data_IF_041667029641
#
_entry.id   IF_041667029641
#
_cell.length_a   1.000
_cell.length_b   1.000
_cell.length_c   1.000
_cell.angle_alpha   90.00
_cell.angle_beta   90.00
_cell.angle_gamma   90.00
#
_symmetry.space_group_name_H-M   'P 1'
#
loop_
_entity.id
_entity.type
_entity.pdbx_description
1 polymer ?
#
# COMPACT_ATOMS: atom_id res chain seq x y z
N UNK A 1 -45.00 73.46 13.44
CA UNK A 1 -43.55 72.78 12.85
C UNK A 1 -43.20 72.62 14.45
N UNK A 2 -42.32 71.74 14.74
CA UNK A 2 -41.35 70.73 13.39
C UNK A 2 -41.85 69.18 13.43
N UNK A 3 -41.65 68.68 12.55
CA UNK A 3 -41.21 67.55 11.71
C UNK A 3 -40.84 66.18 12.45
N UNK A 4 -42.18 65.49 11.65
CA UNK A 4 -41.68 63.89 12.29
C UNK A 4 -40.27 63.30 10.72
N UNK A 5 -39.67 63.28 11.31
CA UNK A 5 -38.55 61.95 10.67
C UNK A 5 -38.89 60.91 9.67
N UNK A 6 -39.01 60.81 8.59
CA UNK A 6 -39.36 59.71 7.70
C UNK A 6 -38.14 59.00 7.60
N UNK A 7 -38.28 57.74 8.73
CA UNK A 7 -36.57 56.97 8.01
C UNK A 7 -37.04 56.10 7.30
N UNK A 8 -36.49 56.19 6.29
CA UNK A 8 -36.83 55.11 5.18
C UNK A 8 -35.87 53.98 5.52
N UNK A 9 -35.90 53.10 5.41
CA UNK A 9 -34.63 52.33 5.57
C UNK A 9 -34.00 51.76 4.10
N UNK A 10 -32.84 51.60 4.33
CA UNK A 10 -31.84 51.64 3.02
C UNK A 10 -31.67 50.65 2.52
N UNK A 11 -31.75 50.38 1.10
CA UNK A 11 -32.20 49.65 0.38
C UNK A 11 -31.04 48.07 0.25
N UNK A 12 -31.10 47.26 0.90
CA UNK A 12 -30.09 46.17 0.94
C UNK A 12 -29.47 45.90 -0.48
N UNK A 13 -28.07 46.39 -0.36
CA UNK A 13 -27.16 45.70 -1.61
C UNK A 13 -27.10 44.36 -1.76
N UNK A 14 -27.68 43.52 -2.48
CA UNK A 14 -27.40 42.21 -3.24
C UNK A 14 -26.54 42.26 -3.78
N UNK A 15 -25.56 41.40 -3.14
CA UNK A 15 -24.38 40.99 -3.76
C UNK A 15 -24.36 39.86 -4.94
N UNK A 16 -23.98 40.14 -5.66
CA UNK A 16 -24.17 38.99 -6.84
C UNK A 16 -23.60 37.68 -6.05
N UNK A 17 -24.14 36.04 -6.32
CA UNK A 17 -23.96 34.81 -5.93
C UNK A 17 -22.87 34.88 -6.56
N UNK A 18 -22.52 34.74 -7.71
CA UNK A 18 -21.09 34.79 -8.45
C UNK A 18 -20.31 36.31 -8.45
N UNK A 19 -18.98 35.55 -8.88
CA UNK A 19 -18.05 36.94 -9.03
C UNK A 19 -17.53 36.53 -10.52
N UNK A 20 -17.98 38.18 -11.23
CA UNK A 20 -17.62 38.69 -12.43
C UNK A 20 -16.15 38.07 -12.73
N UNK A 21 -15.96 36.87 -13.56
CA UNK A 21 -14.91 36.59 -13.52
C UNK A 21 -14.53 35.03 -13.78
N UNK A 22 -15.32 34.16 -12.56
CA UNK A 22 -15.60 33.03 -12.69
C UNK A 22 -15.87 31.93 -13.69
N UNK A 23 -17.03 32.40 -14.19
CA UNK A 23 -17.82 31.82 -15.74
C UNK A 23 -16.45 31.90 -16.37
N UNK A 24 -15.41 33.06 -16.75
CA UNK A 24 -14.55 32.82 -17.96
C UNK A 24 -13.45 32.10 -17.09
N UNK A 25 -12.95 31.82 -16.05
CA UNK A 25 -12.07 30.82 -15.54
C UNK A 25 -12.21 29.46 -15.58
N UNK A 26 -13.37 28.80 -15.60
CA UNK A 26 -14.22 28.23 -15.38
C UNK A 26 -14.11 27.66 -16.42
N UNK A 27 -14.40 28.46 -17.68
CA UNK A 27 -14.83 27.77 -19.13
C UNK A 27 -13.62 27.60 -19.28
N UNK A 28 -12.20 28.41 -19.34
CA UNK A 28 -10.83 28.29 -19.59
C UNK A 28 -10.01 26.78 -18.66
N UNK A 29 -10.52 26.57 -17.76
CA UNK A 29 -10.29 25.17 -17.10
C UNK A 29 -10.59 24.52 -17.65
N UNK A 30 -11.84 24.79 -18.25
CA UNK A 30 -12.49 23.09 -18.94
C UNK A 30 -11.76 22.75 -20.06
N UNK A 31 -11.31 24.12 -21.18
CA UNK A 31 -11.30 24.57 -22.11
C UNK A 31 -9.22 23.40 -21.91
N UNK A 32 -8.71 23.54 -21.28
CA UNK A 32 -7.63 23.10 -20.82
C UNK A 32 -7.61 21.70 -21.15
N UNK A 33 -8.26 21.21 -19.94
CA UNK A 33 -9.01 19.86 -19.79
C UNK A 33 -9.66 19.09 -20.99
N UNK A 34 -9.86 19.41 -21.77
CA UNK A 34 -10.17 18.70 -22.71
C UNK A 34 -9.32 18.84 -23.94
N UNK A 35 -8.66 20.03 -23.97
CA UNK A 35 -7.38 19.55 -24.50
C UNK A 35 -6.42 18.51 -24.28
N UNK A 36 -6.29 18.67 -22.80
CA UNK A 36 -5.75 18.24 -22.53
C UNK A 36 -6.00 15.94 -22.56
N UNK A 37 -7.17 16.07 -22.69
CA UNK A 37 -8.21 14.94 -22.34
C UNK A 37 -7.75 14.61 -23.91
N UNK A 38 -7.82 15.54 -25.01
CA UNK A 38 -7.69 15.07 -26.95
C UNK A 38 -6.17 14.61 -26.69
N UNK A 39 -5.33 15.31 -26.65
CA UNK A 39 -3.81 15.37 -26.96
C UNK A 39 -3.62 13.79 -25.97
N UNK A 40 -4.01 13.94 -25.03
CA UNK A 40 -4.20 12.04 -24.18
C UNK A 40 -4.69 11.03 -25.01
N UNK A 41 -5.39 11.08 -25.93
CA UNK A 41 -5.98 10.31 -26.52
C UNK A 41 -5.39 10.07 -27.87
N UNK A 42 -4.99 11.14 -28.37
CA UNK A 42 -4.21 11.05 -29.52
C UNK A 42 -2.64 10.44 -29.41
N UNK A 43 -2.13 10.97 -28.36
CA UNK A 43 -0.88 10.19 -27.86
C UNK A 43 -0.89 9.06 -27.71
N UNK A 44 -2.00 8.60 -26.31
CA UNK A 44 -2.06 7.09 -26.00
C UNK A 44 -2.70 6.21 -27.03
N UNK A 45 -3.18 6.96 -28.25
CA UNK A 45 -4.30 6.11 -28.98
C UNK A 45 -5.50 5.24 -28.76
N UNK A 46 -5.52 5.57 -27.74
CA UNK A 46 -6.59 5.27 -26.65
C UNK A 46 -7.87 5.52 -26.96
N UNK A 47 -8.75 5.00 -28.54
CA UNK A 47 -9.66 5.25 -28.79
C UNK A 47 -10.73 4.28 -28.46
N UNK A 48 -12.04 4.80 -27.69
CA UNK A 48 -13.28 3.34 -27.48
C UNK A 48 -13.35 2.50 -28.78
N UNK A 49 -13.34 2.92 -29.91
CA UNK A 49 -13.42 1.21 -30.46
C UNK A 49 -12.62 0.48 -30.89
N UNK A 50 -11.50 0.90 -29.99
CA UNK A 50 -10.34 -0.58 -29.90
C UNK A 50 -10.60 -1.33 -28.45
N UNK A 51 -11.56 -1.07 -28.21
CA UNK A 51 -12.15 -1.85 -26.51
C UNK A 51 -13.49 -2.40 -27.43
N UNK A 52 -14.09 -2.08 -28.09
CA UNK A 52 -15.12 -2.93 -28.95
C UNK A 52 -14.41 -4.19 -29.71
N UNK A 53 -13.41 -3.21 -30.58
CA UNK A 53 -13.01 -4.41 -31.76
C UNK A 53 -12.05 -5.09 -30.99
N UNK A 54 -11.22 -4.85 -29.43
CA UNK A 54 -10.44 -6.18 -28.48
C UNK A 54 -11.52 -7.00 -27.81
N UNK A 55 -12.51 -6.65 -27.75
CA UNK A 55 -13.79 -7.57 -27.00
C UNK A 55 -13.73 -9.08 -27.25
N UNK A 56 -14.07 -9.15 -28.34
CA UNK A 56 -14.04 -10.40 -29.44
C UNK A 56 -12.28 -11.49 -29.04
N UNK A 57 -11.50 -10.61 -29.53
CA UNK A 57 -10.29 -11.05 -29.42
C UNK A 57 -10.56 -11.90 -27.28
N UNK A 58 -10.50 -10.92 -26.30
CA UNK A 58 -10.74 -11.22 -25.31
C UNK A 58 -11.03 -12.88 -25.12
N UNK A 59 -12.71 -12.43 -25.80
CA UNK A 59 -13.13 -13.66 -25.55
C UNK A 59 -12.40 -14.70 -26.01
N UNK A 60 -12.30 -14.79 -27.04
CA UNK A 60 -11.51 -15.68 -28.24
C UNK A 60 -10.66 -16.49 -27.35
N UNK A 61 -9.69 -15.81 -26.72
CA UNK A 61 -8.37 -15.76 -26.12
C UNK A 61 -8.87 -16.23 -24.65
N UNK A 62 -9.65 -15.71 -23.83
CA UNK A 62 -10.38 -16.35 -22.43
C UNK A 62 -11.14 -17.94 -22.76
N UNK A 63 -11.57 -17.91 -23.91
CA UNK A 63 -12.14 -19.65 -24.34
C UNK A 63 -11.47 -21.05 -24.66
N UNK A 64 -10.54 -20.00 -25.54
CA UNK A 64 -9.52 -21.16 -26.55
C UNK A 64 -8.62 -21.27 -25.98
N UNK A 65 -7.70 -20.45 -25.15
CA UNK A 65 -6.69 -20.69 -24.32
C UNK A 65 -6.33 -20.73 -23.39
N UNK A 66 -6.98 -19.99 -22.54
CA UNK A 66 -6.95 -20.64 -21.07
C UNK A 66 -7.88 -21.39 -20.38
N UNK A 67 -8.95 -21.82 -21.01
CA UNK A 67 -10.05 -22.81 -21.08
C UNK A 67 -9.83 -24.57 -21.71
N UNK A 68 -9.63 -25.48 -21.23
CA UNK A 68 -9.04 -25.57 -19.69
C UNK A 68 -8.38 -25.82 -19.46
N UNK A 69 -7.99 -25.14 -17.71
CA UNK A 69 -7.00 -25.37 -17.30
C UNK A 69 -5.57 -26.53 -17.65
N UNK A 70 -4.47 -26.68 -16.71
CA UNK A 70 -4.23 -27.79 -16.93
C UNK A 70 -3.98 -28.07 -15.42
N UNK A 71 -4.44 -29.17 -14.72
CA UNK A 71 -4.80 -29.84 -13.61
C UNK A 71 -3.38 -30.44 -12.84
N UNK A 72 -2.63 -31.13 -14.58
CA UNK A 72 -1.76 -31.98 -13.86
C UNK A 72 -0.60 -30.74 -13.52
N UNK A 73 -0.64 -29.67 -13.83
CA UNK A 73 0.21 -28.65 -13.48
C UNK A 73 0.32 -28.01 -12.41
N UNK A 74 -0.48 -28.59 -11.18
CA UNK A 74 -1.18 -27.59 -9.72
C UNK A 74 -0.06 -28.30 -8.88
N UNK A 75 0.58 -29.68 -8.48
CA UNK A 75 1.62 -29.67 -7.81
C UNK A 75 2.78 -28.78 -7.96
N UNK A 76 3.31 -28.03 -8.78
CA UNK A 76 4.42 -27.28 -9.31
C UNK A 76 4.01 -25.87 -9.05
N UNK A 77 2.08 -25.48 -9.12
CA UNK A 77 1.79 -24.20 -8.63
C UNK A 77 1.60 -24.11 -7.13
N UNK A 78 1.67 -25.19 -6.54
CA UNK A 78 1.45 -25.53 -4.90
C UNK A 78 2.93 -25.07 -4.59
N UNK A 79 3.93 -25.90 -4.71
CA UNK A 79 5.19 -25.84 -4.47
C UNK A 79 5.91 -24.24 -4.27
N UNK A 80 5.18 -23.89 -5.56
CA UNK A 80 5.50 -22.03 -6.04
C UNK A 80 5.05 -21.23 -5.07
N UNK A 81 3.88 -21.63 -4.35
CA UNK A 81 2.81 -20.75 -3.59
C UNK A 81 3.62 -20.98 -2.43
N UNK A 82 4.20 -21.86 -2.17
CA UNK A 82 4.64 -22.48 -0.66
C UNK A 82 6.17 -21.69 -0.67
N UNK A 83 6.83 -21.37 -1.55
CA UNK A 83 7.91 -20.43 -1.28
C UNK A 83 7.70 -19.17 -1.58
N UNK A 84 6.45 -18.25 -2.00
CA UNK A 84 5.86 -17.35 -2.19
C UNK A 84 5.29 -16.94 -0.77
N UNK A 85 4.59 -18.41 0.18
CA UNK A 85 4.01 -17.87 1.45
C UNK A 85 5.52 -17.99 2.10
N UNK A 86 6.10 -18.46 2.46
CA UNK A 86 7.54 -18.34 3.02
C UNK A 86 8.35 -16.87 3.03
N UNK A 87 8.67 -16.54 1.51
CA UNK A 87 8.81 -15.03 1.29
C UNK A 87 8.06 -13.76 1.94
N UNK A 88 6.98 -14.33 1.84
CA UNK A 88 5.87 -13.28 2.87
C UNK A 88 6.08 -13.44 4.82
N UNK A 89 5.96 -14.35 5.03
CA UNK A 89 6.56 -14.56 6.56
C UNK A 89 7.85 -14.33 6.98
N UNK A 90 8.77 -14.76 6.00
CA UNK A 90 9.89 -14.39 6.34
C UNK A 90 10.60 -12.56 6.72
N UNK A 91 9.72 -11.90 5.43
CA UNK A 91 9.91 -10.60 5.40
C UNK A 91 9.22 -9.88 6.07
N UNK A 92 7.68 -9.91 6.07
CA UNK A 92 6.95 -9.90 7.30
C UNK A 92 7.19 -10.04 8.98
N UNK A 93 8.13 -10.90 9.25
CA UNK A 93 8.60 -11.50 10.30
C UNK A 93 10.00 -10.32 10.76
N UNK A 94 10.88 -10.07 9.63
CA UNK A 94 11.81 -9.44 10.01
C UNK A 94 11.46 -8.28 9.74
N UNK A 95 10.99 -7.52 9.30
CA UNK A 95 9.90 -6.18 9.05
C UNK A 95 9.48 -5.87 10.33
N UNK A 96 8.90 -7.20 10.91
CA UNK A 96 7.99 -6.34 11.96
C UNK A 96 9.29 -6.19 13.19
N UNK A 97 10.36 -7.27 13.01
CA UNK A 97 10.90 -6.76 14.37
C UNK A 97 12.16 -6.07 14.44
N UNK A 98 11.84 -5.43 12.85
CA UNK A 98 13.37 -3.75 13.19
C UNK A 98 12.05 -2.91 12.87
N UNK A 99 10.96 -2.85 12.48
CA UNK A 99 10.13 -1.82 12.45
C UNK A 99 10.07 -1.63 13.96
N UNK A 100 9.09 -2.07 14.81
CA UNK A 100 9.27 -2.19 15.70
C UNK A 100 9.86 -1.66 17.27
N UNK A 101 11.44 -1.72 16.82
CA UNK A 101 12.48 -0.39 17.54
C UNK A 101 12.48 0.62 16.91
N UNK A 102 12.49 0.79 15.42
CA UNK A 102 12.19 2.01 14.39
C UNK A 102 11.07 3.00 14.49
N UNK A 103 9.94 2.81 14.62
CA UNK A 103 8.82 3.23 15.31
C UNK A 103 9.18 3.83 16.86
N UNK A 104 9.59 3.19 17.73
CA UNK A 104 9.63 4.31 18.82
C UNK A 104 11.02 5.62 18.91
N UNK A 105 11.91 5.10 18.03
CA UNK A 105 12.44 6.18 17.48
C UNK A 105 11.58 7.19 16.80
N UNK A 106 11.54 6.54 15.96
CA UNK A 106 10.11 7.83 14.75
C UNK A 106 8.98 8.50 15.68
N UNK A 107 9.01 8.29 16.98
CA UNK A 107 7.70 8.74 17.59
C UNK A 107 8.13 9.60 18.44
N UNK A 108 7.45 11.12 18.43
CA UNK A 108 7.89 12.18 19.42
C UNK A 108 7.76 12.31 20.96
N UNK A 109 6.62 11.68 21.04
CA UNK A 109 6.57 11.11 22.91
C UNK A 109 7.15 10.18 23.32
N UNK A 110 8.17 9.71 22.42
CA UNK A 110 9.34 8.73 23.38
C UNK A 110 10.63 9.64 23.00
N UNK A 111 11.03 10.33 21.99
CA UNK A 111 12.54 10.97 21.75
C UNK A 111 11.86 12.29 21.88
N UNK A 112 13.14 12.67 22.48
CA UNK A 112 12.96 14.23 23.35
C UNK A 112 13.82 15.44 22.40
N UNK A 113 14.21 14.69 21.49
CA UNK A 113 15.43 15.14 20.39
C UNK A 113 14.89 15.17 18.74
N UNK A 114 14.27 16.35 18.95
CA UNK A 114 13.42 17.02 17.60
C UNK A 114 14.11 16.43 16.30
N UNK A 115 15.56 16.88 16.36
CA UNK A 115 16.51 16.68 15.15
C UNK A 115 16.12 15.11 14.54
N UNK A 116 16.83 14.31 15.94
CA UNK A 116 16.72 12.67 15.75
C UNK A 116 15.74 12.30 15.09
N UNK A 117 14.64 12.58 15.84
CA UNK A 117 13.10 11.90 15.33
C UNK A 117 12.64 12.25 13.77
N UNK A 118 13.30 13.51 13.43
CA UNK A 118 12.84 14.12 12.54
C UNK A 118 13.72 13.22 10.89
N UNK A 119 15.20 13.13 11.40
CA UNK A 119 16.03 12.31 10.49
C UNK A 119 15.45 10.82 10.33
N UNK A 120 15.48 9.80 11.30
CA UNK A 120 14.66 8.73 11.75
C UNK A 120 13.06 9.21 10.55
N UNK A 121 12.22 10.11 10.28
CA UNK A 121 11.00 9.91 10.00
C UNK A 121 11.34 10.27 8.18
N UNK A 122 12.05 11.16 7.98
CA UNK A 122 12.12 11.27 6.87
C UNK A 122 13.49 9.90 6.71
N UNK A 123 13.76 9.53 6.73
CA UNK A 123 14.54 8.07 6.37
C UNK A 123 13.21 6.94 6.33
N UNK A 124 12.41 6.67 6.94
CA UNK A 124 11.00 6.34 6.95
C UNK A 124 10.34 6.02 5.47
N UNK A 125 9.91 7.89 5.40
CA UNK A 125 9.51 7.92 4.20
C UNK A 125 10.24 8.10 3.37
N UNK A 126 11.25 8.08 2.71
CA UNK A 126 12.25 7.84 2.02
C UNK A 126 12.09 6.39 1.56
N UNK A 127 12.47 5.41 2.39
CA UNK A 127 11.77 4.16 2.25
C UNK A 127 10.88 3.70 1.48
N UNK A 128 9.31 4.48 1.62
CA UNK A 128 8.40 4.09 1.20
C UNK A 128 8.58 4.72 0.35
N UNK A 129 9.00 6.20 -0.17
CA UNK A 129 8.84 6.38 -2.27
C UNK A 129 9.58 5.36 -2.72
N UNK A 130 10.37 4.39 -2.78
CA UNK A 130 11.16 3.27 -3.63
C UNK A 130 10.00 2.32 -3.39
N UNK A 131 9.66 1.71 -4.95
CA UNK A 131 8.50 0.77 -5.22
C UNK A 131 9.05 -0.62 -4.75
N UNK A 132 8.82 -1.57 -4.08
CA UNK A 132 8.93 -2.20 -3.95
C UNK A 132 10.07 -3.39 -5.48
N UNK A 133 9.13 -3.52 -6.55
CA UNK A 133 9.94 -4.25 -7.93
C UNK A 133 11.35 -3.22 -7.84
N UNK A 134 11.93 -1.96 -7.72
CA UNK A 134 12.82 -1.15 -7.47
C UNK A 134 13.88 -2.03 -6.74
N UNK A 135 13.51 -2.32 -5.62
CA UNK A 135 14.41 -3.05 -4.19
C UNK A 135 14.77 -4.28 -5.05
N UNK A 136 13.60 -5.01 -5.47
CA UNK A 136 13.43 -6.26 -5.95
C UNK A 136 14.92 -6.48 -6.84
N UNK A 137 14.60 -5.61 -7.89
CA UNK A 137 15.53 -5.60 -8.96
C UNK A 137 16.96 -5.67 -8.73
N UNK A 138 17.04 -4.43 -7.60
CA UNK A 138 18.84 -4.59 -7.26
C UNK A 138 18.98 -5.20 -6.18
N UNK A 139 18.16 -6.45 -5.39
CA UNK A 139 18.72 -7.36 -4.28
C UNK A 139 18.71 -8.52 -5.11
N UNK A 140 18.25 -8.66 -6.68
CA UNK A 140 18.64 -9.74 -7.72
C UNK A 140 20.20 -9.23 -8.33
N UNK A 141 20.47 -8.04 -8.62
CA UNK A 141 21.40 -8.14 -8.73
C UNK A 141 22.85 -8.13 -8.22
N UNK A 142 22.58 -8.10 -7.08
CA UNK A 142 23.36 -8.21 -5.67
C UNK A 142 23.62 -9.74 -5.13
N UNK A 143 22.21 -10.23 -5.00
CA UNK A 143 22.45 -11.39 -4.17
C UNK A 143 21.83 -12.84 -5.45
N UNK A 144 21.53 -12.25 -6.06
CA UNK A 144 21.14 -13.13 -7.40
C UNK A 144 19.46 -13.68 -7.79
N UNK A 145 19.18 -14.30 -8.81
CA UNK A 145 17.55 -14.58 -9.24
C UNK A 145 17.11 -15.53 -7.74
N UNK A 146 16.41 -15.81 -6.89
CA UNK A 146 15.92 -16.80 -6.11
C UNK A 146 15.01 -15.88 -5.08
N UNK A 147 14.51 -16.91 -4.40
CA UNK A 147 13.63 -16.00 -2.94
C UNK A 147 14.19 -14.89 -2.15
N UNK A 148 15.65 -15.22 -2.11
CA UNK A 148 16.58 -14.49 -1.16
C UNK A 148 16.40 -12.85 -1.83
N UNK A 149 16.58 -12.99 -2.78
CA UNK A 149 16.55 -11.03 -2.97
C UNK A 149 15.47 -11.03 -2.86
N UNK A 150 13.89 -11.40 -3.11
CA UNK A 150 12.48 -10.88 -2.70
C UNK A 150 12.27 -11.30 -1.42
N UNK A 151 12.66 -11.99 -0.51
CA UNK A 151 12.78 -11.72 1.05
C UNK A 151 13.41 -10.55 1.52
N UNK A 152 14.62 -10.18 0.91
CA UNK A 152 15.09 -9.30 1.63
C UNK A 152 14.51 -7.44 0.89
N UNK A 153 14.29 -7.25 -0.40
CA UNK A 153 13.02 -6.71 -1.03
C UNK A 153 12.03 -6.03 -0.07
N UNK A 154 10.93 -7.24 -0.27
CA UNK A 154 10.16 -7.04 0.93
C UNK A 154 10.57 -6.79 2.08
N UNK A 155 11.17 -7.36 3.06
CA UNK A 155 11.75 -7.03 4.63
C UNK A 155 11.58 -4.97 4.48
N UNK A 156 12.87 -4.86 3.57
CA UNK A 156 12.56 -3.09 3.39
C UNK A 156 11.86 -2.21 3.26
N UNK A 157 10.87 -2.91 2.38
CA UNK A 157 9.58 -1.79 2.16
C UNK A 157 8.58 -2.30 2.97
N UNK A 158 8.45 -3.72 3.57
CA UNK A 158 7.46 -3.82 4.71
C UNK A 158 7.82 -3.01 6.02
N UNK A 159 9.17 -2.72 6.33
CA UNK A 159 9.80 -1.80 7.84
C UNK A 159 9.55 -0.35 7.24
N UNK A 160 9.69 0.21 6.45
CA UNK A 160 8.61 1.69 5.65
C UNK A 160 7.41 1.75 6.29
N UNK A 161 6.47 1.01 6.06
CA UNK A 161 5.19 0.66 6.06
C UNK A 161 5.03 0.43 7.63
N UNK A 162 5.03 -0.50 8.10
CA UNK A 162 5.39 -0.61 9.87
C UNK A 162 5.72 0.18 10.73
N UNK A 163 6.69 0.51 10.33
CA UNK A 163 7.98 1.63 11.74
C UNK A 163 6.75 2.61 11.20
N UNK A 164 6.43 3.46 10.31
CA UNK A 164 5.68 4.31 10.51
C UNK A 164 4.03 5.06 10.71
N UNK A 165 3.12 3.19 10.72
CA UNK A 165 2.02 2.97 10.89
C UNK A 165 2.44 3.06 12.38
N UNK A 166 3.00 2.28 13.13
CA UNK A 166 3.19 1.83 14.61
C UNK A 166 4.01 2.99 15.73
N UNK A 167 4.54 4.12 14.26
CA UNK A 167 5.13 5.42 14.99
C UNK A 167 3.98 6.21 15.48
N UNK A 168 2.83 6.36 14.60
CA UNK A 168 1.59 6.96 14.57
C UNK A 168 0.91 6.40 15.35
N UNK A 169 0.72 5.71 15.71
CA UNK A 169 -0.16 4.09 16.63
C UNK A 169 0.22 4.67 18.01
N UNK A 170 2.00 5.15 18.37
CA UNK A 170 2.66 4.97 19.69
C UNK A 170 2.33 6.66 19.87
N UNK A 171 2.41 7.83 18.78
CA UNK A 171 2.39 9.21 18.86
C UNK A 171 0.98 9.41 19.65
N UNK A 172 -0.33 8.46 19.10
CA UNK A 172 -1.48 8.56 19.74
C UNK A 172 -1.73 7.61 20.90
N UNK A 173 -0.99 7.21 22.00
CA UNK A 173 -1.31 6.63 22.95
C UNK A 173 -1.54 7.60 23.91
N UNK A 174 -2.21 7.06 25.09
CA UNK A 174 -2.96 7.87 26.14
C UNK A 174 -1.86 8.48 27.07
N UNK A 175 -1.28 9.91 27.19
CA UNK A 175 -0.57 10.08 28.07
C UNK A 175 -0.39 10.30 29.11
N UNK A 176 -1.31 9.49 29.76
CA UNK A 176 -1.71 9.45 31.16
C UNK A 176 -0.37 8.55 31.96
N UNK A 177 -1.22 7.31 31.38
CA UNK A 177 0.49 6.27 32.10
C UNK A 177 1.48 6.41 31.62
N UNK A 178 1.84 7.01 30.63
CA UNK A 178 3.30 7.37 30.12
C UNK A 178 4.09 8.20 31.73
N UNK A 179 3.29 9.62 31.98
CA UNK A 179 3.18 10.64 32.52
C UNK A 179 3.69 9.95 34.39
N UNK A 180 2.75 9.23 34.49
CA UNK A 180 2.57 8.34 35.62
C UNK A 180 4.02 7.29 35.83
N UNK A 181 4.55 6.72 35.13
CA UNK A 181 5.64 5.74 34.68
C UNK A 181 7.01 7.36 35.55
N UNK A 182 7.01 8.08 34.37
CA UNK A 182 7.73 9.45 34.44
C UNK A 182 8.16 9.91 36.14
N UNK A 183 6.93 10.28 36.19
CA UNK A 183 6.54 10.70 37.83
C UNK A 183 6.84 10.12 38.90
N UNK A 184 6.95 8.18 38.66
CA UNK A 184 7.58 7.41 39.43
C UNK A 184 8.53 7.56 39.49
N UNK A 185 9.71 8.17 38.32
CA UNK A 185 11.19 8.01 38.45
C UNK A 185 11.67 6.88 37.38
N UNK A 186 10.38 6.29 36.65
CA UNK A 186 10.71 5.49 35.26
C UNK A 186 11.50 5.76 34.12
N UNK A 187 11.83 5.20 34.24
CA UNK A 187 13.48 5.26 33.31
C UNK A 187 12.60 4.92 31.25
N UNK A 188 13.04 5.63 30.31
CA UNK A 188 12.52 5.27 29.19
C UNK A 188 12.49 3.87 28.36
N UNK A 189 12.72 2.83 28.88
CA UNK A 189 12.33 1.65 28.77
C UNK A 189 11.24 1.35 29.33
N UNK A 190 10.99 1.48 31.01
CA UNK A 190 10.10 1.64 31.23
C UNK A 190 8.64 1.83 30.79
N UNK A 191 8.83 3.14 30.42
CA UNK A 191 7.91 4.09 29.36
C UNK A 191 7.32 3.00 28.60
N UNK A 192 7.98 2.59 27.73
CA UNK A 192 7.95 1.76 26.23
C UNK A 192 7.43 0.30 26.75
N UNK A 193 7.91 -0.66 27.91
CA UNK A 193 7.23 -1.65 28.15
C UNK A 193 5.81 -1.84 28.70
N UNK A 194 5.85 -0.64 29.64
CA UNK A 194 4.71 -0.80 30.66
C UNK A 194 3.75 0.49 30.71
N UNK A 195 4.02 1.79 29.75
CA UNK A 195 3.34 2.64 29.46
C UNK A 195 2.80 2.57 28.07
N UNK A 196 3.53 1.97 27.07
CA UNK A 196 3.40 2.37 25.67
C UNK A 196 3.07 0.83 24.88
N UNK A 197 4.01 -0.22 25.25
CA UNK A 197 3.54 -1.71 24.72
C UNK A 197 2.15 -1.99 24.82
N UNK A 198 1.39 -2.28 26.07
CA UNK A 198 0.54 -2.86 26.22
C UNK A 198 -0.86 -2.31 25.29
N UNK A 199 -0.67 -0.85 25.01
CA UNK A 199 -1.76 -0.16 24.06
C UNK A 199 -1.98 0.07 22.67
N UNK A 200 -0.46 -0.65 22.38
CA UNK A 200 -0.16 -0.74 20.84
C UNK A 200 -0.04 -2.40 20.33
N UNK A 201 0.04 -3.51 21.83
CA UNK A 201 0.04 -4.47 21.08
C UNK A 201 -1.19 -4.95 20.32
N UNK A 202 -2.15 -4.91 19.89
CA UNK A 202 -3.39 -5.23 19.24
C UNK A 202 -2.99 -4.57 18.19
N UNK A 203 -2.94 -3.10 18.19
CA UNK A 203 -2.60 -2.70 16.54
C UNK A 203 -1.24 -3.26 15.90
N UNK A 204 -0.22 -3.34 16.21
CA UNK A 204 1.03 -4.13 15.80
C UNK A 204 0.74 -5.02 15.67
N UNK A 205 0.06 -6.17 16.20
CA UNK A 205 -0.20 -7.71 15.73
C UNK A 205 -1.09 -7.53 14.02
N UNK A 206 -2.37 -6.11 14.29
CA UNK A 206 -3.21 -6.24 13.11
C UNK A 206 -2.60 -5.68 11.80
N UNK A 207 -1.41 -4.83 11.91
CA UNK A 207 -0.40 -4.13 10.95
C UNK A 207 0.43 -5.37 10.69
N UNK A 208 1.14 -6.49 11.42
CA UNK A 208 1.83 -7.54 11.17
C UNK A 208 1.16 -8.09 10.18
N UNK A 209 -0.24 -8.61 10.36
CA UNK A 209 -1.18 -9.67 9.53
C UNK A 209 -1.39 -8.63 8.23
N UNK A 210 -1.51 -7.55 8.22
CA UNK A 210 -1.88 -6.77 7.00
C UNK A 210 -0.89 -6.85 6.01
N UNK A 211 0.82 -6.62 6.58
CA UNK A 211 1.72 -6.62 6.38
C UNK A 211 2.39 -8.06 5.38
N UNK A 212 1.74 -9.16 6.30
CA UNK A 212 2.25 -10.48 5.50
C UNK A 212 1.08 -10.30 4.43
N UNK A 213 -0.25 -9.73 4.03
CA UNK A 213 -0.84 -10.48 3.49
C UNK A 213 -0.70 -9.57 2.22
N UNK A 214 0.03 -8.23 2.13
CA UNK A 214 0.74 -7.32 1.09
C UNK A 214 1.94 -8.36 0.67
N UNK A 215 2.80 -8.59 1.25
CA UNK A 215 4.23 -9.16 1.33
C UNK A 215 3.83 -10.57 -0.02
N UNK A 216 2.74 -11.66 0.19
CA UNK A 216 2.09 -12.04 -0.50
C UNK A 216 1.75 -11.87 -1.92
N UNK A 217 0.81 -10.77 -1.93
CA UNK A 217 0.49 -10.12 -3.15
C UNK A 217 1.78 -9.46 -4.11
N UNK A 218 2.26 -8.76 -3.50
CA UNK A 218 3.60 -8.03 -3.93
C UNK A 218 4.41 -9.26 -4.44
N UNK A 219 4.88 -10.61 -3.75
CA UNK A 219 5.97 -11.16 -4.16
C UNK A 219 5.66 -11.78 -5.48
N UNK A 220 4.23 -11.83 -6.15
CA UNK A 220 3.62 -12.48 -7.17
C UNK A 220 4.55 -11.72 -8.34
N UNK A 221 4.71 -10.28 -8.25
CA UNK A 221 4.65 -9.10 -9.31
C UNK A 221 6.55 -9.35 -9.19
N UNK A 222 7.27 -9.29 -7.51
CA UNK A 222 8.65 -9.21 -7.86
C UNK A 222 9.04 -10.43 -8.12
N UNK A 223 8.68 -12.05 -8.01
CA UNK A 223 8.70 -13.09 -9.20
C UNK A 223 9.03 -12.81 -10.77
N UNK A 224 8.69 -11.74 -11.22
CA UNK A 224 8.83 -11.33 -12.99
C UNK A 224 10.11 -10.72 -13.28
N UNK A 225 10.54 -10.20 -12.04
CA UNK A 225 12.25 -9.56 -12.02
C UNK A 225 12.97 -10.56 -11.39
N UNK A 226 12.92 -11.93 -11.14
CA UNK A 226 13.73 -12.90 -11.02
C UNK A 226 13.81 -13.13 -9.31
N UNK A 227 12.87 -12.71 -8.61
CA UNK A 227 12.68 -12.65 -7.30
C UNK A 227 12.28 -13.89 -6.67
N UNK A 228 11.64 -15.11 -7.17
CA UNK A 228 11.43 -16.23 -7.04
C UNK A 228 9.51 -16.37 -6.69
N UNK A 229 9.29 -17.83 -6.66
CA UNK A 229 7.78 -17.48 -5.94
C UNK A 229 7.34 -17.76 -6.92
N UNK A 230 5.53 -17.44 -6.85
CA UNK A 230 4.59 -17.92 -8.01
C UNK A 230 4.68 -17.32 -9.07
N UNK A 231 5.16 -15.55 -9.22
CA UNK A 231 5.44 -14.90 -10.06
C UNK A 231 6.86 -15.31 -11.11
N UNK A 232 7.79 -16.39 -11.07
CA UNK A 232 8.78 -16.60 -11.74
C UNK A 232 8.10 -17.63 -12.80
N UNK A 233 7.10 -18.52 -12.47
CA UNK A 233 6.80 -19.50 -12.86
C UNK A 233 5.52 -19.08 -14.21
N UNK A 234 4.88 -17.80 -13.62
CA UNK A 234 3.83 -17.44 -14.53
C UNK A 234 4.66 -16.55 -15.53
N UNK A 235 5.59 -16.19 -15.13
CA UNK A 235 6.68 -15.30 -15.95
C UNK A 235 6.95 -16.22 -17.03
N UNK A 236 7.60 -17.49 -16.59
CA UNK A 236 7.83 -18.55 -17.38
C UNK A 236 6.91 -19.01 -18.23
N UNK A 237 5.34 -19.59 -17.90
CA UNK A 237 4.39 -20.30 -18.59
C UNK A 237 4.09 -19.12 -19.94
N UNK A 238 4.08 -17.68 -19.32
CA UNK A 238 3.44 -16.73 -20.33
C UNK A 238 4.47 -16.67 -21.67
N UNK A 239 5.95 -16.78 -21.42
CA UNK A 239 6.76 -16.65 -21.92
C UNK A 239 7.16 -18.14 -22.81
N UNK A 240 6.37 -18.81 -22.59
CA UNK A 240 6.18 -20.04 -23.36
C UNK A 240 5.06 -19.99 -24.23
N UNK A 241 4.47 -19.29 -23.95
CA UNK A 241 2.47 -19.21 -24.33
C UNK A 241 1.87 -20.48 -24.04
N UNK A 242 1.99 -20.78 -22.73
CA UNK A 242 1.28 -22.74 -22.14
C UNK A 242 0.22 -21.57 -21.53
N UNK A 243 -0.66 -20.83 -22.01
CA UNK A 243 -1.86 -20.68 -21.28
C UNK A 243 -2.74 -21.34 -20.45
N UNK A 244 -3.12 -22.78 -21.06
CA UNK A 244 -3.29 -23.70 -20.23
C UNK A 244 -3.36 -23.60 -18.56
N UNK A 245 -1.73 -24.12 -18.74
CA UNK A 245 -1.02 -23.70 -17.33
C UNK A 245 -1.00 -22.51 -16.24
N UNK A 246 -0.60 -21.02 -17.50
CA UNK A 246 -1.46 -20.52 -16.46
C UNK A 246 -2.25 -19.65 -16.13
N UNK A 247 -3.37 -20.75 -16.95
CA UNK A 247 -5.09 -20.63 -16.19
C UNK A 247 -5.08 -21.01 -14.99
N UNK A 248 -4.39 -22.48 -15.09
CA UNK A 248 -3.97 -23.00 -13.58
C UNK A 248 -3.44 -22.29 -12.50
N UNK A 249 -2.27 -21.49 -13.12
CA UNK A 249 -1.60 -20.41 -12.03
C UNK A 249 -2.73 -19.79 -11.40
N UNK A 250 -3.54 -18.86 -12.35
CA UNK A 250 -4.30 -17.75 -11.65
C UNK A 250 -5.22 -18.24 -11.09
N UNK A 251 -6.12 -19.04 -11.23
CA UNK A 251 -7.30 -20.20 -10.58
C UNK A 251 -6.51 -20.31 -9.16
N UNK A 252 -5.51 -20.88 -8.79
CA UNK A 252 -5.20 -21.31 -7.75
C UNK A 252 -4.52 -20.17 -6.79
N UNK A 253 -3.62 -19.18 -7.37
CA UNK A 253 -3.05 -17.76 -7.01
C UNK A 253 -4.06 -17.40 -6.43
N UNK A 254 -5.52 -16.88 -7.38
CA UNK A 254 -6.43 -15.91 -6.74
C UNK A 254 -7.75 -17.10 -5.44
N UNK A 255 -7.69 -18.15 -5.66
CA UNK A 255 -8.08 -18.76 -4.42
C UNK A 255 -7.46 -18.75 -3.26
N UNK A 256 -5.80 -19.08 -3.34
CA UNK A 256 -4.83 -19.08 -2.24
C UNK A 256 -4.55 -17.68 -1.51
N UNK A 257 -4.75 -16.32 -2.10
CA UNK A 257 -4.92 -15.02 -2.08
C UNK A 257 -6.19 -15.01 -1.03
N UNK A 258 -7.27 -14.93 -1.86
CA UNK A 258 -8.67 -14.92 -0.98
C UNK A 258 -8.90 -15.69 0.03
N UNK A 259 -8.34 -16.66 0.44
CA UNK A 259 -8.38 -17.60 1.77
C UNK A 259 -7.20 -16.68 2.51
N UNK A 260 -6.65 -16.24 2.15
CA UNK A 260 -5.13 -15.66 3.23
C UNK A 260 -5.74 -14.00 4.06
N UNK A 261 -6.48 -13.38 2.78
CA UNK A 261 -7.16 -12.59 2.59
C UNK A 261 -8.06 -12.47 3.67
N UNK A 262 -9.12 -13.51 3.72
CA UNK A 262 -10.28 -13.75 4.29
C UNK A 262 -9.81 -14.15 6.34
N UNK A 263 -8.63 -15.03 6.10
CA UNK A 263 -7.98 -15.48 7.44
C UNK A 263 -7.48 -14.25 7.89
N UNK A 264 -7.23 -13.24 7.48
CA UNK A 264 -6.42 -11.81 7.59
C UNK A 264 -7.35 -10.89 8.43
N UNK A 265 -8.42 -10.52 7.55
CA UNK A 265 -9.85 -10.36 8.23
C UNK A 265 -10.41 -10.63 9.72
N UNK A 266 -10.53 -11.92 9.50
CA UNK A 266 -10.78 -12.57 10.52
C UNK A 266 -10.18 -12.34 11.89
N UNK A 267 -8.91 -12.56 11.55
CA UNK A 267 -8.08 -12.17 12.93
C UNK A 267 -7.94 -11.05 13.36
N UNK A 268 -7.40 -9.98 12.27
CA UNK A 268 -7.40 -8.48 12.73
C UNK A 268 -8.80 -7.71 13.10
N UNK A 269 -9.94 -8.34 12.93
CA UNK A 269 -11.15 -7.64 13.76
C UNK A 269 -11.57 -8.61 15.03
N UNK A 270 -10.46 -9.09 15.70
CA UNK A 270 -10.85 -9.38 17.02
C UNK A 270 -9.38 -8.68 17.84
N UNK A 271 -8.83 -8.37 17.15
CA UNK A 271 -7.66 -7.42 17.23
C UNK A 271 -8.10 -5.82 17.50
N UNK A 272 -8.74 -5.20 16.80
CA UNK A 272 -9.19 -4.05 17.01
C UNK A 272 -10.57 -4.18 17.63
#
# INVERSE_FOLDING_TARGET
MPNSENINPTPRKRHPVTPKGLKWSLGTSLLIVIVLYILSVYQTTAFPNRVVDGFPIIFNFVVDDLWPPNWSYFDRVAMSLLETWNMALFSSTFAALIALPMSFLAASNINRNAYFYQFIRNFLNLLRTIPEIILAVLFVAVVGIGAVSGILALTVFSIGILAKLISETVEAVDPGPLEAIRASGGNVFQVISFGVMPQILPQYASYSLYVLEINVKASVVLGFVGAGGIGLILNQQLSLFNYDNVSTIIIVLFLTITIIDLISNRLRGRLE
#
